data_IF_106123888081
#
_entry.id   IF_106123888081
#
_cell.length_a   1.000
_cell.length_b   1.000
_cell.length_c   1.000
_cell.angle_alpha   90.00
_cell.angle_beta   90.00
_cell.angle_gamma   90.00
#
_symmetry.space_group_name_H-M   'P 1'
#
loop_
_entity.id
_entity.type
_entity.pdbx_description
1 polymer ?
#
# COMPACT_ATOMS: atom_id res chain seq x y z
N UNK A 1 -42.59 -10.67 17.94
CA UNK A 1 -41.15 -9.48 18.05
C UNK A 1 -40.41 -9.93 17.38
N UNK A 2 -39.77 -9.73 15.57
CA UNK A 2 -38.89 -10.38 15.26
C UNK A 2 -37.45 -10.11 16.02
N UNK A 3 -36.53 -10.91 16.83
CA UNK A 3 -34.96 -10.78 17.15
C UNK A 3 -33.84 -9.96 15.75
N UNK A 4 -33.61 -9.05 15.64
CA UNK A 4 -32.69 -8.28 15.07
C UNK A 4 -31.50 -9.69 14.83
N UNK A 5 -31.48 -9.87 13.60
CA UNK A 5 -30.50 -10.25 13.19
C UNK A 5 -29.36 -10.04 13.96
N UNK A 6 -28.14 -10.54 14.29
CA UNK A 6 -27.22 -9.87 14.67
C UNK A 6 -26.15 -9.74 13.50
N UNK A 7 -25.79 -8.65 13.53
CA UNK A 7 -24.77 -8.70 12.34
C UNK A 7 -24.08 -9.70 12.11
N UNK A 8 -23.73 -10.63 11.16
CA UNK A 8 -22.36 -11.19 10.87
C UNK A 8 -21.17 -10.16 11.22
N UNK A 9 -20.39 -10.24 12.26
CA UNK A 9 -19.00 -9.64 12.40
C UNK A 9 -18.09 -9.55 10.86
N UNK A 10 -18.00 -8.81 10.27
CA UNK A 10 -16.91 -8.73 9.52
C UNK A 10 -15.83 -9.41 9.69
N UNK A 11 -14.72 -10.51 9.15
CA UNK A 11 -13.52 -10.74 9.72
C UNK A 11 -12.86 -9.95 9.24
N UNK A 12 -12.79 -8.83 9.99
CA UNK A 12 -11.50 -7.68 9.97
C UNK A 12 -10.42 -8.17 11.01
N UNK A 13 -9.00 -8.96 10.37
CA UNK A 13 -8.37 -9.66 10.81
C UNK A 13 -6.82 -9.05 10.46
N UNK A 14 -5.92 -8.87 11.15
CA UNK A 14 -4.50 -8.65 10.52
C UNK A 14 -3.59 -9.47 11.51
N UNK A 15 -2.97 -9.72 9.87
CA UNK A 15 -1.64 -10.47 10.31
C UNK A 15 -0.14 -10.28 9.83
N UNK A 16 0.53 -10.31 10.59
CA UNK A 16 2.02 -9.67 10.41
C UNK A 16 2.47 -10.86 9.53
N UNK A 17 3.24 -10.76 8.31
CA UNK A 17 4.12 -11.53 7.50
C UNK A 17 5.35 -11.44 7.72
N UNK A 18 6.45 -11.99 7.74
CA UNK A 18 7.79 -12.10 7.55
C UNK A 18 8.09 -12.32 6.14
N UNK A 19 9.01 -12.21 5.26
CA UNK A 19 9.44 -12.66 4.14
C UNK A 19 10.82 -12.32 3.61
N UNK A 20 11.62 -13.33 3.47
CA UNK A 20 13.16 -13.12 3.17
C UNK A 20 13.01 -12.54 2.01
N UNK A 21 13.55 -11.71 1.05
CA UNK A 21 13.90 -11.31 0.05
C UNK A 21 15.12 -11.95 -0.94
N UNK A 22 14.29 -12.60 -2.04
CA UNK A 22 14.70 -13.37 -2.98
C UNK A 22 15.53 -12.90 -4.13
N UNK A 23 14.84 -11.45 -4.37
CA UNK A 23 15.27 -10.79 -5.61
C UNK A 23 14.59 -9.44 -5.85
N UNK A 24 15.15 -8.51 -6.75
CA UNK A 24 14.94 -7.08 -7.15
C UNK A 24 15.07 -7.22 -8.13
N UNK A 25 13.95 -5.97 -8.97
CA UNK A 25 14.46 -5.53 -10.40
C UNK A 25 14.31 -3.73 -10.28
N UNK A 26 14.92 -3.29 -10.71
CA UNK A 26 15.11 -1.88 -10.62
C UNK A 26 15.19 -0.80 -11.87
N UNK A 27 14.36 -0.21 -11.96
CA UNK A 27 14.25 0.75 -13.01
C UNK A 27 14.33 2.42 -13.22
N UNK A 28 15.18 2.76 -13.49
CA UNK A 28 15.25 3.94 -13.80
C UNK A 28 14.76 4.89 -14.55
N UNK A 29 14.02 5.97 -15.17
CA UNK A 29 13.77 6.35 -16.40
C UNK A 29 13.73 7.91 -16.40
N UNK A 30 14.56 9.23 -17.24
CA UNK A 30 14.32 10.23 -17.03
C UNK A 30 14.26 10.59 -18.42
N UNK A 31 12.99 11.47 -18.82
CA UNK A 31 12.57 11.81 -20.24
C UNK A 31 12.03 12.92 -20.42
N UNK A 32 11.43 13.67 -21.78
CA UNK A 32 10.21 14.55 -21.86
C UNK A 32 8.98 13.88 -21.62
N UNK A 33 8.13 14.52 -20.62
CA UNK A 33 6.67 13.72 -20.74
C UNK A 33 6.38 13.69 -21.71
N UNK A 34 6.01 12.41 -22.14
CA UNK A 34 5.34 12.06 -23.40
C UNK A 34 3.86 12.72 -23.77
N UNK A 35 2.77 12.86 -22.42
CA UNK A 35 1.98 13.48 -22.55
C UNK A 35 1.44 14.57 -23.18
N UNK A 36 2.78 15.70 -23.23
CA UNK A 36 2.92 16.84 -23.73
C UNK A 36 2.92 16.53 -25.65
N UNK A 37 3.63 15.67 -26.09
CA UNK A 37 3.61 15.47 -27.20
C UNK A 37 2.23 14.75 -27.89
N UNK A 38 1.64 14.08 -27.71
CA UNK A 38 0.66 13.26 -27.77
C UNK A 38 -0.48 14.46 -27.51
N UNK A 39 -0.78 15.54 -26.45
CA UNK A 39 -2.14 15.81 -26.33
C UNK A 39 -1.81 17.13 -25.37
N UNK A 40 -1.04 18.43 -26.21
CA UNK A 40 -0.49 19.90 -25.38
C UNK A 40 -1.67 20.68 -25.58
N UNK A 41 -2.71 20.10 -25.70
CA UNK A 41 -3.92 21.05 -25.35
C UNK A 41 -4.86 20.60 -23.80
N UNK A 42 -4.77 19.65 -23.63
CA UNK A 42 -4.96 19.00 -22.12
C UNK A 42 -4.17 18.76 -21.00
N UNK A 43 -2.63 19.52 -21.46
CA UNK A 43 -2.20 19.40 -20.13
C UNK A 43 -2.20 20.88 -19.33
N UNK A 44 -2.31 20.51 -18.13
CA UNK A 44 -2.41 21.91 -16.91
C UNK A 44 -1.06 22.77 -17.04
N UNK A 45 -0.82 24.43 -16.95
CA UNK A 45 0.34 25.08 -17.20
C UNK A 45 1.57 24.25 -16.12
N UNK A 46 0.89 23.48 -15.20
CA UNK A 46 1.67 22.87 -13.58
C UNK A 46 2.32 21.75 -14.37
N UNK A 47 2.06 21.31 -15.47
CA UNK A 47 2.35 19.33 -16.04
C UNK A 47 4.07 20.04 -16.21
N UNK A 48 4.96 18.95 -15.39
CA UNK A 48 6.40 19.25 -15.65
C UNK A 48 6.68 18.51 -17.20
N UNK A 49 7.62 19.27 -17.71
CA UNK A 49 8.24 18.98 -19.43
C UNK A 49 8.83 17.89 -19.40
N UNK A 50 9.66 17.82 -18.14
CA UNK A 50 10.59 16.84 -17.71
C UNK A 50 10.03 15.28 -16.46
N UNK A 51 9.98 14.69 -16.60
CA UNK A 51 9.92 13.62 -15.91
C UNK A 51 10.65 12.79 -15.61
N UNK A 52 10.76 12.33 -14.12
CA UNK A 52 12.02 11.01 -13.74
C UNK A 52 10.48 10.38 -13.15
N UNK A 53 11.23 8.72 -13.07
CA UNK A 53 10.69 7.46 -12.61
C UNK A 53 11.65 7.02 -12.46
N UNK A 54 10.82 5.94 -10.83
CA UNK A 54 12.05 4.81 -10.47
C UNK A 54 10.94 4.04 -10.42
N UNK A 55 11.31 2.28 -10.50
CA UNK A 55 10.17 1.06 -10.63
C UNK A 55 11.17 0.50 -9.63
N UNK A 56 10.79 0.08 -8.80
CA UNK A 56 11.24 -1.14 -7.96
C UNK A 56 10.58 -2.35 -7.13
N UNK A 57 10.29 -3.84 -8.24
CA UNK A 57 10.14 -5.15 -8.01
C UNK A 57 11.02 -5.23 -6.91
N UNK A 58 10.54 -6.05 -5.79
CA UNK A 58 11.41 -6.45 -4.66
C UNK A 58 10.07 -7.86 -4.74
N UNK A 59 11.04 -8.97 -4.53
CA UNK A 59 10.45 -10.87 -4.83
C UNK A 59 10.59 -10.72 -3.22
N UNK A 60 9.69 -11.86 -2.93
CA UNK A 60 9.73 -12.30 -1.43
C UNK A 60 9.76 -13.67 -1.55
N UNK A 61 9.70 -14.50 -0.44
CA UNK A 61 9.58 -16.24 0.30
C UNK A 61 8.88 -15.93 1.55
N UNK A 62 7.66 -16.15 2.21
CA UNK A 62 7.33 -15.84 3.45
C UNK A 62 8.16 -16.99 4.40
N UNK A 63 8.55 -16.42 5.06
CA UNK A 63 9.08 -17.49 6.18
C UNK A 63 8.18 -17.64 7.94
N UNK A 64 7.23 -16.41 7.71
CA UNK A 64 6.66 -16.47 9.17
C UNK A 64 5.14 -15.71 8.47
N UNK A 65 4.48 -16.52 9.43
CA UNK A 65 4.04 -17.81 9.78
C UNK A 65 3.68 -18.71 8.78
N UNK A 66 4.33 -20.12 10.10
CA UNK A 66 4.54 -21.24 9.83
C UNK A 66 3.45 -21.49 8.60
N UNK A 67 1.94 -21.45 8.92
CA UNK A 67 1.16 -21.91 7.72
C UNK A 67 1.01 -21.12 6.89
N UNK A 68 1.86 -20.07 6.39
CA UNK A 68 1.96 -19.30 4.86
C UNK A 68 3.84 -19.68 4.09
N UNK A 69 4.57 -20.62 5.14
CA UNK A 69 5.66 -20.87 4.50
C UNK A 69 5.93 -20.83 3.45
N UNK A 70 6.43 -20.25 2.73
CA UNK A 70 7.25 -20.09 1.43
C UNK A 70 6.05 -20.05 0.51
N UNK A 71 5.09 -19.19 0.75
CA UNK A 71 4.26 -18.16 -0.40
C UNK A 71 5.27 -17.23 -0.73
N UNK A 72 4.99 -16.68 -2.22
CA UNK A 72 5.80 -16.35 -2.95
C UNK A 72 4.97 -15.03 -3.49
N UNK A 73 6.08 -13.73 -2.91
CA UNK A 73 4.91 -12.20 -3.20
C UNK A 73 5.94 -11.59 -3.79
N UNK A 74 5.40 -10.38 -4.65
CA UNK A 74 6.22 -9.70 -5.54
C UNK A 74 5.30 -8.17 -5.68
N UNK A 75 6.43 -7.34 -4.83
CA UNK A 75 5.95 -6.01 -4.52
C UNK A 75 6.60 -4.90 -5.54
N UNK A 76 5.55 -4.56 -6.53
CA UNK A 76 6.28 -3.49 -7.67
C UNK A 76 5.58 -1.99 -6.80
N UNK A 77 6.38 -1.16 -6.60
CA UNK A 77 6.52 0.44 -6.00
C UNK A 77 7.18 1.45 -7.04
N UNK A 78 6.29 2.14 -7.80
CA UNK A 78 6.54 3.11 -8.37
C UNK A 78 6.67 4.50 -7.30
N UNK A 79 7.98 4.98 -7.68
CA UNK A 79 8.46 6.44 -7.02
C UNK A 79 7.52 7.74 -7.76
N UNK A 80 6.75 8.21 -6.94
CA UNK A 80 5.94 9.85 -7.56
C UNK A 80 6.92 10.98 -6.05
N UNK A 81 6.48 12.21 -6.51
CA UNK A 81 6.85 12.66 -5.81
C UNK A 81 5.74 13.33 -4.62
N UNK A 82 4.52 13.07 -4.90
CA UNK A 82 3.54 13.24 -4.24
C UNK A 82 2.28 12.10 -4.26
N UNK A 83 2.45 10.89 -4.28
CA UNK A 83 1.65 10.04 -4.65
C UNK A 83 0.34 10.14 -3.96
N UNK A 84 -0.76 9.75 -4.80
CA UNK A 84 -2.36 10.08 -4.30
C UNK A 84 -2.19 9.66 -3.01
N UNK A 85 -3.54 9.85 -2.01
CA UNK A 85 -3.29 9.98 -0.37
C UNK A 85 -2.85 10.09 0.82
N UNK A 86 -1.05 10.42 -0.01
CA UNK A 86 -0.14 10.50 1.03
C UNK A 86 0.13 11.96 1.61
N UNK A 87 -0.99 12.77 1.05
CA UNK A 87 -1.35 14.39 1.25
C UNK A 87 -2.42 14.37 2.21
N UNK A 88 -3.17 13.24 2.09
CA UNK A 88 -4.89 13.03 3.15
C UNK A 88 -4.23 13.35 4.44
N UNK A 89 -5.00 14.19 5.24
CA UNK A 89 -5.12 14.36 6.72
C UNK A 89 -6.44 13.44 7.33
N UNK A 90 -6.56 13.78 8.97
CA UNK A 90 -7.65 12.93 9.54
C UNK A 90 -8.73 13.75 8.78
N UNK A 91 -8.99 14.91 8.62
CA UNK A 91 -10.38 15.57 8.19
C UNK A 91 -10.63 15.12 7.16
N UNK A 92 -9.80 14.80 6.13
CA UNK A 92 -10.06 14.19 4.54
C UNK A 92 -10.85 12.94 4.58
N UNK A 93 -10.61 11.70 5.94
CA UNK A 93 -11.29 10.75 5.79
C UNK A 93 -12.54 10.78 6.81
N UNK A 94 -12.74 11.87 7.16
CA UNK A 94 -14.18 12.07 7.80
C UNK A 94 -15.36 12.07 6.78
N UNK A 95 -16.38 10.76 7.58
CA UNK A 95 -17.44 10.83 6.74
C UNK A 95 -18.39 11.41 6.59
N UNK A 96 -18.84 12.17 5.66
CA UNK A 96 -20.09 13.11 4.67
C UNK A 96 -21.21 12.55 4.58
N UNK A 97 -22.18 13.27 4.99
CA UNK A 97 -23.61 12.61 4.72
C UNK A 97 -23.75 12.92 3.29
N UNK A 98 -25.42 12.71 3.06
CA UNK A 98 -25.22 12.71 1.50
C UNK A 98 -25.49 14.50 0.84
N UNK A 99 -25.03 15.25 1.62
CA UNK A 99 -25.35 16.74 1.37
C UNK A 99 -23.99 17.10 1.66
N UNK A 100 -22.86 16.28 1.82
CA UNK A 100 -21.48 16.76 2.19
C UNK A 100 -20.73 17.17 3.79
N UNK A 101 -21.79 17.04 4.28
CA UNK A 101 -21.46 17.93 5.34
C UNK A 101 -21.06 16.61 6.89
N UNK A 102 -19.79 16.73 7.61
CA UNK A 102 -19.12 15.96 8.24
C UNK A 102 -20.05 15.30 9.21
N UNK A 103 -20.26 13.69 9.26
CA UNK A 103 -20.70 13.52 10.18
C UNK A 103 -20.32 13.31 11.91
N UNK A 104 -20.84 13.38 12.94
CA UNK A 104 -20.63 13.01 13.84
C UNK A 104 -21.95 12.15 15.02
N UNK A 105 -21.24 11.29 15.36
CA UNK A 105 -21.90 10.57 16.67
C UNK A 105 -21.90 10.88 18.15
N UNK A 106 -22.83 10.66 18.78
CA UNK A 106 -22.71 11.09 20.37
C UNK A 106 -22.24 10.04 20.83
N UNK A 107 -20.97 10.05 21.83
CA UNK A 107 -20.75 9.01 22.55
C UNK A 107 -20.04 9.35 24.02
N UNK A 108 -20.86 8.32 24.93
CA UNK A 108 -21.07 9.08 26.34
C UNK A 108 -21.22 10.73 26.18
N UNK A 109 -21.79 11.48 25.96
CA UNK A 109 -22.52 12.78 26.38
C UNK A 109 -21.61 13.71 25.34
N UNK A 110 -20.87 12.99 24.62
CA UNK A 110 -20.00 14.18 24.19
C UNK A 110 -20.31 13.93 22.32
N UNK A 111 -20.34 15.04 21.54
CA UNK A 111 -19.96 14.78 19.67
C UNK A 111 -18.73 13.91 19.35
N UNK A 112 -18.41 12.96 18.50
CA UNK A 112 -17.17 12.60 18.27
C UNK A 112 -17.90 12.62 16.68
N UNK A 113 -16.45 12.64 15.99
CA UNK A 113 -16.46 12.56 14.71
C UNK A 113 -16.22 11.22 13.90
N UNK A 114 -17.02 10.76 12.71
CA UNK A 114 -17.00 9.46 12.21
C UNK A 114 -16.15 9.58 11.09
N UNK A 115 -15.26 8.45 10.99
CA UNK A 115 -13.96 8.07 10.13
C UNK A 115 -14.27 7.10 9.40
N UNK A 116 -13.97 7.10 8.12
CA UNK A 116 -13.75 6.01 6.97
C UNK A 116 -12.41 5.82 6.73
N UNK A 117 -11.62 4.95 8.06
CA UNK A 117 -10.05 4.77 7.78
C UNK A 117 -9.96 4.12 6.34
N UNK A 118 -8.65 4.15 5.54
CA UNK A 118 -8.30 3.08 4.34
C UNK A 118 -8.17 1.82 5.36
N UNK A 119 -8.64 0.74 4.15
CA UNK A 119 -8.33 -0.31 4.93
C UNK A 119 -6.90 -0.87 4.44
N UNK A 120 -5.82 -0.23 3.71
CA UNK A 120 -4.88 -0.34 3.47
C UNK A 120 -3.81 0.48 2.39
N UNK A 121 -2.72 0.53 2.33
CA UNK A 121 -1.77 1.27 0.94
C UNK A 121 -2.48 0.58 0.07
N UNK A 122 -2.38 -0.74 -0.74
CA UNK A 122 -2.84 -0.97 -1.57
C UNK A 122 -3.33 -2.59 -1.53
N UNK A 123 -3.99 -3.28 -2.32
CA UNK A 123 -4.75 -4.51 -2.18
C UNK A 123 -3.32 -5.50 -2.46
N UNK A 124 -3.66 -6.72 -2.05
CA UNK A 124 -2.75 -7.75 -2.10
C UNK A 124 -3.42 -8.80 -3.07
N UNK A 125 -2.73 -9.24 -4.55
CA UNK A 125 -3.99 -10.16 -5.08
C UNK A 125 -3.22 -11.50 -5.31
N UNK A 126 -3.92 -12.64 -5.42
CA UNK A 126 -3.27 -13.39 -5.79
C UNK A 126 -3.17 -13.83 -7.47
N UNK A 127 -2.15 -14.36 -8.13
CA UNK A 127 -2.02 -14.05 -8.99
C UNK A 127 -1.78 -16.05 -9.65
N UNK A 128 -2.69 -15.87 -9.93
CA UNK A 128 -2.81 -17.56 -10.12
C UNK A 128 -2.09 -18.41 -11.09
N UNK A 129 -1.35 -17.81 -12.37
CA UNK A 129 -0.10 -18.32 -13.34
C UNK A 129 0.73 -18.15 -12.32
N UNK A 130 1.67 -17.65 -11.33
CA UNK A 130 2.97 -17.92 -10.78
C UNK A 130 2.68 -18.28 -9.46
N UNK A 131 1.68 -18.46 -8.88
CA UNK A 131 1.05 -19.22 -7.37
C UNK A 131 1.68 -17.95 -6.76
N UNK A 132 1.99 -16.36 -7.11
CA UNK A 132 2.31 -15.62 -5.95
C UNK A 132 1.19 -14.32 -5.78
N UNK A 133 1.26 -14.00 -4.60
CA UNK A 133 0.64 -12.59 -4.01
C UNK A 133 1.15 -11.64 -4.31
N UNK A 134 0.68 -10.58 -5.57
CA UNK A 134 1.44 -9.48 -5.94
C UNK A 134 0.45 -8.04 -5.34
N UNK A 135 1.34 -7.06 -5.09
CA UNK A 135 0.84 -5.68 -4.97
C UNK A 135 1.34 -4.45 -5.63
N UNK A 136 0.30 -3.63 -6.05
CA UNK A 136 1.51 -2.38 -6.78
C UNK A 136 0.78 -1.21 -5.96
N UNK A 137 1.93 -0.44 -5.81
CA UNK A 137 1.52 0.55 -4.57
C UNK A 137 2.90 1.83 -5.65
N UNK A 138 1.81 3.36 -5.77
CA UNK A 138 2.63 4.25 -5.78
C UNK A 138 3.48 4.76 -4.52
N UNK A 139 4.50 4.92 -4.32
CA UNK A 139 5.22 5.76 -3.33
C UNK A 139 6.64 6.52 -3.60
N UNK A 140 6.09 7.59 -2.31
CA UNK A 140 6.92 8.75 -2.22
C UNK A 140 8.50 8.27 -2.59
N UNK A 141 9.33 8.84 -4.23
CA UNK A 141 10.07 9.15 -4.38
C UNK A 141 11.60 8.98 -3.14
N UNK A 142 11.26 9.49 -2.42
CA UNK A 142 11.97 9.97 -1.20
C UNK A 142 12.59 8.40 0.02
N UNK A 143 10.94 7.63 0.04
CA UNK A 143 10.78 6.00 0.45
C UNK A 143 11.48 5.49 -0.84
N UNK A 144 10.97 5.30 -1.79
CA UNK A 144 11.31 4.11 -3.10
C UNK A 144 13.72 4.23 -3.27
N UNK A 145 13.80 5.40 -3.01
CA UNK A 145 15.23 5.73 -2.75
C UNK A 145 15.84 5.29 -1.57
N UNK A 146 15.15 5.18 -0.69
CA UNK A 146 15.66 4.79 1.13
C UNK A 146 15.67 3.39 0.71
N UNK A 147 14.22 2.73 0.27
CA UNK A 147 14.50 1.13 -0.31
C UNK A 147 15.86 0.20 -1.08
N UNK A 148 15.74 1.36 -2.10
CA UNK A 148 17.14 0.86 -3.04
C UNK A 148 18.49 0.74 -2.27
N UNK A 149 18.92 1.91 -1.09
CA UNK A 149 20.29 2.43 -0.51
C UNK A 149 20.11 0.87 0.74
N UNK A 150 18.59 0.14 0.86
CA UNK A 150 18.47 -0.80 1.72
C UNK A 150 19.28 -2.29 0.94
N UNK A 151 18.52 -2.47 0.09
CA UNK A 151 18.53 -3.25 -1.00
C UNK A 151 20.41 -2.83 -1.62
N UNK A 152 20.91 -2.20 -1.64
CA UNK A 152 22.40 -2.01 -2.63
C UNK A 152 23.33 -2.37 -1.57
N UNK A 153 23.28 -2.77 -0.13
CA UNK A 153 23.74 -3.60 1.15
C UNK A 153 24.34 -5.05 0.76
N UNK A 154 24.95 -5.43 1.73
CA UNK A 154 25.52 -6.62 1.28
C UNK A 154 24.43 -8.07 2.29
N UNK A 155 24.23 -7.25 2.89
CA UNK A 155 23.05 -7.79 4.08
C UNK A 155 22.31 -8.67 3.52
N UNK A 156 21.94 -9.51 4.11
CA UNK A 156 20.39 -10.49 3.91
C UNK A 156 19.43 -9.17 4.15
N UNK A 157 18.56 -9.15 3.30
CA UNK A 157 17.14 -8.50 3.49
C UNK A 157 15.85 -9.32 3.56
N UNK A 158 15.21 -8.71 4.09
CA UNK A 158 13.45 -9.33 4.98
C UNK A 158 12.76 -7.97 4.69
N UNK A 159 11.36 -8.54 4.08
CA UNK A 159 10.17 -7.97 4.41
C UNK A 159 9.55 -8.07 5.49
N UNK A 160 8.98 -7.20 6.44
CA UNK A 160 7.91 -7.34 7.18
C UNK A 160 6.67 -6.30 6.55
N UNK A 161 5.52 -7.20 7.00
CA UNK A 161 4.16 -7.04 6.33
C UNK A 161 2.78 -6.89 7.21
N UNK A 162 2.61 -5.59 7.29
CA UNK A 162 0.96 -5.92 8.22
C UNK A 162 -0.32 -6.39 6.73
N UNK A 163 -0.74 -7.56 7.11
CA UNK A 163 -1.88 -7.70 6.18
C UNK A 163 -2.87 -7.74 6.88
N UNK A 164 -4.41 -6.98 6.10
CA UNK A 164 -5.78 -6.41 6.62
C UNK A 164 -6.18 -7.15 5.99
N UNK A 165 -6.73 -7.98 6.24
CA UNK A 165 -8.00 -9.18 5.46
C UNK A 165 -9.22 -8.48 6.04
N UNK A 166 -10.22 -7.88 4.98
CA UNK A 166 -11.67 -7.70 5.12
C UNK A 166 -12.31 -8.46 3.90
N UNK A 167 -13.14 -9.00 5.32
CA UNK A 167 -13.89 -10.75 4.28
C UNK A 167 -13.30 -11.20 3.98
N UNK A 168 -12.49 -11.36 2.54
CA UNK A 168 -11.60 -11.92 2.05
C UNK A 168 -10.48 -11.36 0.85
N UNK A 169 -10.66 -10.04 1.05
CA UNK A 169 -9.81 -8.82 0.38
C UNK A 169 -8.61 -8.86 1.75
N UNK A 170 -7.53 -9.06 0.91
CA UNK A 170 -5.92 -8.71 1.00
C UNK A 170 -5.86 -7.36 1.17
N UNK A 171 -5.31 -6.48 2.19
CA UNK A 171 -4.92 -5.33 1.84
C UNK A 171 -3.72 -5.56 2.50
N UNK A 172 -2.33 -4.61 1.98
CA UNK A 172 -1.06 -4.14 2.45
C UNK A 172 -1.57 -3.13 2.91
N UNK A 173 -1.88 -3.98 4.50
CA UNK A 173 -2.16 -2.09 5.47
C UNK A 173 -0.16 -1.56 5.73
N UNK A 174 0.81 -2.55 6.08
CA UNK A 174 2.28 -1.25 5.60
C UNK A 174 3.40 -2.55 5.57
N UNK A 175 4.46 -2.04 5.04
CA UNK A 175 5.88 -2.79 4.27
C UNK A 175 6.77 -2.20 4.75
N UNK A 176 7.67 -2.75 5.31
CA UNK A 176 8.92 -2.15 5.22
C UNK A 176 9.50 -3.10 5.07
N UNK A 177 11.66 -2.39 4.66
CA UNK A 177 12.20 -3.27 3.97
C UNK A 177 13.35 -3.33 4.74
N UNK A 178 14.32 -4.15 5.83
CA UNK A 178 15.09 -4.29 6.54
C UNK A 178 16.32 -4.95 6.24
N UNK A 179 16.69 -4.77 6.90
CA UNK A 179 18.40 -5.94 6.61
C UNK A 179 18.41 -6.87 8.14
N UNK A 180 17.28 -6.97 8.91
CA UNK A 180 17.43 -7.69 10.03
C UNK A 180 16.24 -8.84 10.12
N UNK A 181 16.59 -9.73 10.43
CA UNK A 181 15.10 -10.87 10.42
C UNK A 181 14.21 -9.87 11.33
N UNK A 182 12.76 -9.64 11.21
CA UNK A 182 12.14 -9.33 11.87
C UNK A 182 11.52 -10.30 13.07
N UNK A 183 11.90 -11.29 12.95
CA UNK A 183 11.34 -12.50 14.24
C UNK A 183 12.59 -12.75 15.08
N UNK A 184 13.44 -12.23 14.79
CA UNK A 184 14.77 -12.24 16.10
C UNK A 184 14.31 -10.63 16.88
#
# INVERSE_FOLDING_TARGET
>A
MPIKARRRQRRDAFELLSLWVTGYDVQVELGVNGRLRMKPLWGDLDTPVMLARSWLEVRGKCVYPEERQGEKFVFTMVGEQSPPGFAKIVADIQQRDPHGMPQYLTYRGSTVPVFECPKGVTQLLRQRRDDSWSAWMDVPAGYLRDCLTVLSTKAVHYISLHEHIVEKEHWLNSFALQSNDPAE
#
